data_IF_321869513504
#
_entry.id   IF_321869513504
#
_cell.length_a   1.000
_cell.length_b   1.000
_cell.length_c   1.000
_cell.angle_alpha   90.00
_cell.angle_beta   90.00
_cell.angle_gamma   90.00
#
_symmetry.space_group_name_H-M   'P 1'
#
loop_
_entity.id
_entity.type
_entity.pdbx_description
1 polymer ?
#
# COMPACT_ATOMS: atom_id res chain seq x y z
N UNK A 1 105.72 18.78 -12.41
CA UNK A 1 106.06 19.57 -10.92
C UNK A 1 107.59 19.22 -11.27
N UNK A 2 108.30 18.07 -10.85
CA UNK A 2 109.56 17.44 -10.65
C UNK A 2 110.01 17.21 -11.26
N UNK A 3 110.00 17.15 -12.96
CA UNK A 3 110.66 17.33 -14.12
C UNK A 3 111.41 18.79 -14.09
N UNK A 4 110.44 19.95 -13.51
CA UNK A 4 110.75 21.59 -13.62
C UNK A 4 111.79 21.50 -12.55
N UNK A 5 111.96 21.17 -11.63
CA UNK A 5 112.73 21.45 -10.18
C UNK A 5 114.15 21.03 -10.21
N UNK A 6 114.18 19.79 -11.05
CA UNK A 6 115.59 19.02 -11.79
C UNK A 6 116.14 19.98 -12.89
N UNK A 7 115.70 20.41 -13.40
CA UNK A 7 116.25 21.39 -14.76
C UNK A 7 116.55 22.29 -14.19
N UNK A 8 115.96 23.53 -13.14
CA UNK A 8 116.21 23.88 -12.53
C UNK A 8 117.49 24.19 -11.71
N UNK A 9 118.11 22.93 -10.80
CA UNK A 9 118.92 22.18 -10.06
C UNK A 9 120.52 22.28 -10.91
N UNK A 10 119.89 22.01 -12.22
CA UNK A 10 120.93 21.26 -13.23
C UNK A 10 121.48 22.60 -14.20
N UNK A 11 120.85 23.94 -13.93
CA UNK A 11 121.38 24.76 -14.62
C UNK A 11 122.29 25.99 -13.65
N UNK A 12 122.19 25.93 -12.60
CA UNK A 12 122.81 26.38 -11.34
C UNK A 12 123.56 26.16 -10.65
N UNK A 13 124.44 24.75 -11.19
CA UNK A 13 126.21 24.64 -10.41
C UNK A 13 126.89 24.68 -11.46
N UNK A 14 127.76 25.61 -11.08
CA UNK A 14 129.19 26.15 -11.31
C UNK A 14 130.18 24.56 -11.27
N UNK A 15 130.28 24.38 -12.01
CA UNK A 15 131.81 23.36 -12.13
C UNK A 15 133.04 23.58 -11.92
N UNK A 16 132.98 22.62 -10.39
CA UNK A 16 134.42 22.72 -9.84
C UNK A 16 134.90 21.60 -9.32
N UNK A 17 136.12 20.92 -9.46
CA UNK A 17 136.64 19.39 -9.74
C UNK A 17 136.22 19.04 -8.33
N UNK A 18 136.26 19.97 -7.18
CA UNK A 18 136.21 18.95 -5.92
C UNK A 18 134.09 18.54 -6.06
N UNK A 19 133.33 18.93 -6.68
CA UNK A 19 131.91 18.44 -7.01
C UNK A 19 131.56 17.15 -7.88
N UNK A 20 132.55 16.49 -8.53
CA UNK A 20 132.15 15.78 -9.35
C UNK A 20 131.82 14.20 -8.89
N UNK A 21 132.42 14.07 -7.64
CA UNK A 21 131.75 12.50 -7.02
C UNK A 21 130.91 12.71 -6.27
N UNK A 22 129.77 14.10 -6.06
CA UNK A 22 128.70 14.18 -5.30
C UNK A 22 127.44 14.82 -6.80
N UNK A 23 127.65 15.32 -7.64
CA UNK A 23 126.73 15.28 -8.54
C UNK A 23 126.75 13.73 -9.49
N UNK A 24 128.06 12.78 -9.81
CA UNK A 24 127.65 11.64 -9.95
C UNK A 24 126.83 10.84 -9.20
N UNK A 25 127.16 11.14 -8.11
CA UNK A 25 126.01 10.20 -7.02
C UNK A 25 124.41 10.55 -7.08
N UNK A 26 124.36 11.92 -6.85
CA UNK A 26 123.22 12.49 -7.75
C UNK A 26 122.16 12.17 -9.04
N UNK A 27 122.94 12.15 -9.65
CA UNK A 27 122.58 11.60 -11.11
C UNK A 27 122.54 10.36 -11.12
N UNK A 28 123.17 9.22 -10.26
CA UNK A 28 123.02 7.92 -10.50
C UNK A 28 121.39 7.71 -9.55
N UNK A 29 121.57 8.34 -8.19
CA UNK A 29 120.13 8.10 -7.37
C UNK A 29 118.73 8.65 -8.10
N UNK A 30 119.20 9.68 -9.09
CA UNK A 30 118.06 9.97 -9.92
C UNK A 30 117.75 9.24 -11.17
N UNK A 31 119.04 8.37 -12.05
CA UNK A 31 118.95 7.41 -12.87
C UNK A 31 118.44 6.55 -12.21
N UNK A 32 118.30 5.36 -10.83
CA UNK A 32 117.61 4.79 -9.95
C UNK A 32 115.81 4.94 -10.06
N UNK A 33 116.20 6.50 -9.39
CA UNK A 33 114.64 6.70 -9.56
C UNK A 33 113.64 6.50 -11.12
N UNK A 34 114.37 7.03 -11.76
CA UNK A 34 113.89 7.00 -13.61
C UNK A 34 113.45 5.60 -13.80
N UNK A 35 114.82 4.39 -13.11
CA UNK A 35 114.32 3.45 -13.79
C UNK A 35 113.88 2.44 -13.14
N UNK A 36 113.22 2.87 -11.97
CA UNK A 36 112.36 2.41 -11.03
C UNK A 36 110.96 3.25 -11.50
N UNK A 37 110.59 4.24 -11.51
CA UNK A 37 109.43 4.45 -12.35
C UNK A 37 109.01 4.16 -13.62
N UNK A 38 109.86 3.49 -14.54
CA UNK A 38 109.81 3.46 -15.56
C UNK A 38 109.39 1.94 -15.60
N UNK A 39 110.25 1.38 -14.67
CA UNK A 39 109.59 -0.26 -14.45
C UNK A 39 108.35 -0.21 -13.96
N UNK A 40 107.66 0.69 -13.24
CA UNK A 40 106.26 0.49 -12.59
C UNK A 40 105.31 1.13 -13.94
N UNK A 41 105.95 2.06 -14.97
CA UNK A 41 105.15 1.95 -16.12
C UNK A 41 105.05 1.11 -17.24
N UNK A 42 105.87 0.31 -17.22
CA UNK A 42 106.48 -0.92 -18.01
C UNK A 42 105.11 -1.95 -17.21
N UNK A 43 104.88 -2.30 -16.23
CA UNK A 43 104.43 -2.99 -15.10
C UNK A 43 102.80 -2.54 -15.61
N UNK A 44 102.33 -1.17 -15.15
CA UNK A 44 101.33 -0.88 -15.44
C UNK A 44 100.40 -0.99 -17.24
N UNK A 45 101.94 -0.94 -17.61
CA UNK A 45 101.70 -1.14 -19.63
C UNK A 45 101.74 -2.61 -20.12
N UNK A 46 101.90 -3.61 -19.06
CA UNK A 46 101.80 -4.91 -19.20
C UNK A 46 100.77 -5.32 -20.22
N UNK A 47 100.84 -6.12 -21.06
CA UNK A 47 99.55 -6.46 -21.47
C UNK A 47 98.80 -7.47 -20.56
N UNK A 48 99.38 -8.16 -19.74
CA UNK A 48 98.83 -8.94 -18.07
C UNK A 48 97.75 -7.84 -17.83
N UNK A 49 98.24 -7.25 -16.62
CA UNK A 49 98.12 -6.36 -15.81
C UNK A 49 96.38 -5.73 -16.55
N UNK A 50 96.71 -5.10 -18.07
CA UNK A 50 95.80 -4.48 -19.15
C UNK A 50 94.84 -5.67 -19.11
N UNK A 51 94.91 -6.93 -19.20
CA UNK A 51 93.71 -7.93 -19.27
C UNK A 51 93.32 -8.36 -18.00
N UNK A 52 93.99 -8.39 -16.98
CA UNK A 52 93.31 -8.65 -15.55
C UNK A 52 92.65 -7.28 -15.64
N UNK A 53 92.75 -6.13 -15.34
CA UNK A 53 91.62 -4.92 -15.17
C UNK A 53 90.58 -4.68 -16.13
N UNK A 54 90.93 -5.24 -17.03
CA UNK A 54 89.84 -5.56 -18.33
C UNK A 54 88.79 -6.32 -17.72
N UNK A 55 89.24 -7.84 -17.44
CA UNK A 55 88.32 -8.53 -16.35
C UNK A 55 87.51 -8.60 -15.61
N UNK A 56 88.34 -7.86 -14.88
CA UNK A 56 88.22 -7.25 -13.58
C UNK A 56 86.65 -6.29 -13.67
N UNK A 57 86.92 -5.17 -14.40
CA UNK A 57 85.68 -4.44 -14.95
C UNK A 57 84.65 -5.04 -15.65
N UNK A 58 85.36 -6.09 -16.83
CA UNK A 58 83.88 -6.93 -17.04
C UNK A 58 83.37 -8.08 -16.02
N UNK A 59 84.22 -8.33 -15.00
CA UNK A 59 83.13 -8.85 -14.29
C UNK A 59 82.49 -8.42 -13.30
N UNK A 60 83.07 -7.10 -13.10
CA UNK A 60 81.61 -5.78 -12.36
C UNK A 60 80.75 -5.61 -13.26
N UNK A 61 80.78 -4.96 -14.54
CA UNK A 61 80.09 -5.33 -15.14
C UNK A 61 79.04 -5.98 -15.28
N UNK A 62 79.40 -7.21 -15.44
CA UNK A 62 78.73 -8.97 -15.10
C UNK A 62 77.52 -8.44 -14.24
N UNK A 63 78.31 -8.71 -12.97
CA UNK A 63 77.79 -8.67 -11.60
C UNK A 63 76.78 -7.49 -10.91
N UNK A 64 77.11 -6.16 -11.75
CA UNK A 64 76.03 -5.00 -11.75
C UNK A 64 74.81 -5.54 -12.57
N UNK A 65 74.91 -6.04 -13.75
CA UNK A 65 73.88 -6.49 -14.56
C UNK A 65 72.94 -7.60 -14.01
N UNK A 66 74.10 -8.50 -13.25
CA UNK A 66 73.26 -9.72 -12.76
C UNK A 66 72.74 -9.17 -11.47
N UNK A 67 73.17 -8.33 -10.18
CA UNK A 67 72.28 -7.63 -9.15
C UNK A 67 71.12 -7.10 -9.79
N UNK A 68 71.21 -6.07 -10.61
CA UNK A 68 70.18 -5.55 -11.55
C UNK A 68 69.17 -6.24 -11.96
N UNK A 69 69.12 -7.72 -12.50
CA UNK A 69 68.35 -8.55 -12.86
C UNK A 69 67.79 -9.36 -11.87
N UNK A 70 68.00 -9.52 -10.72
CA UNK A 70 67.96 -10.16 -9.51
C UNK A 70 66.91 -9.40 -8.69
N UNK A 71 67.06 -8.34 -8.77
CA UNK A 71 66.19 -7.16 -8.38
C UNK A 71 64.88 -6.76 -9.32
N UNK A 72 65.13 -6.96 -10.33
CA UNK A 72 64.09 -6.78 -11.24
C UNK A 72 63.16 -8.03 -10.97
N UNK A 73 63.70 -9.46 -10.63
CA UNK A 73 62.98 -10.48 -10.87
C UNK A 73 62.11 -10.56 -9.66
N UNK A 74 62.74 -10.11 -8.25
CA UNK A 74 62.26 -9.84 -6.67
C UNK A 74 61.34 -8.81 -7.03
N UNK A 75 61.47 -8.16 -7.89
CA UNK A 75 60.05 -6.76 -7.96
C UNK A 75 59.01 -7.75 -8.60
N UNK A 76 59.16 -8.12 -9.36
CA UNK A 76 58.27 -9.35 -10.48
C UNK A 76 57.34 -10.08 -9.61
N UNK A 77 58.28 -11.11 -8.52
CA UNK A 77 57.71 -11.68 -8.10
C UNK A 77 56.51 -11.01 -6.86
N UNK A 78 57.51 -10.13 -6.38
CA UNK A 78 56.38 -9.17 -5.01
C UNK A 78 54.97 -8.95 -5.86
N UNK A 79 54.97 -8.32 -6.99
CA UNK A 79 54.03 -7.99 -7.65
C UNK A 79 52.86 -9.21 -8.29
N UNK A 80 53.41 -10.40 -8.67
CA UNK A 80 52.44 -11.51 -8.94
C UNK A 80 51.98 -12.27 -7.30
N UNK A 81 52.67 -12.20 -6.11
CA UNK A 81 52.09 -12.41 -4.84
C UNK A 81 50.95 -11.24 -4.65
N UNK A 82 51.32 -9.71 -5.22
CA UNK A 82 50.29 -8.83 -4.72
C UNK A 82 48.85 -9.39 -5.37
N UNK A 83 48.97 -9.14 -6.57
CA UNK A 83 48.15 -9.85 -7.51
C UNK A 83 47.17 -10.83 -7.53
N UNK A 84 47.63 -11.96 -6.97
CA UNK A 84 47.29 -13.26 -6.74
C UNK A 84 46.41 -13.18 -5.78
N UNK A 85 46.95 -12.31 -4.31
CA UNK A 85 46.48 -11.60 -3.28
C UNK A 85 44.69 -10.99 -3.65
N UNK A 86 44.94 -10.00 -4.07
CA UNK A 86 43.77 -8.96 -4.95
C UNK A 86 43.09 -10.13 -5.50
N UNK A 87 43.46 -10.68 -6.38
CA UNK A 87 42.23 -11.72 -7.04
C UNK A 87 41.41 -12.40 -6.24
N UNK A 88 42.33 -13.34 -5.49
CA UNK A 88 41.64 -13.87 -4.60
C UNK A 88 40.75 -13.43 -3.66
N UNK A 89 40.95 -12.32 -3.31
CA UNK A 89 40.04 -11.63 -1.86
C UNK A 89 38.97 -11.14 -3.26
N UNK A 90 38.97 -10.58 -3.96
CA UNK A 90 37.76 -10.17 -5.31
C UNK A 90 37.20 -10.99 -5.04
N UNK A 91 37.40 -12.51 -5.72
CA UNK A 91 36.47 -13.71 -5.70
C UNK A 91 36.00 -14.21 -4.62
N UNK A 92 36.47 -13.40 -3.90
CA UNK A 92 35.60 -14.31 -2.49
C UNK A 92 34.47 -13.17 -1.86
N UNK A 93 34.60 -11.74 -2.49
CA UNK A 93 33.86 -10.86 -1.83
C UNK A 93 32.82 -10.97 -3.26
N UNK A 94 33.11 -11.68 -4.56
CA UNK A 94 31.93 -11.99 -5.51
C UNK A 94 31.39 -12.97 -5.21
N UNK A 95 31.71 -14.03 -4.42
CA UNK A 95 30.93 -15.42 -4.21
C UNK A 95 30.21 -15.15 -2.79
N UNK A 96 30.62 -13.91 -2.48
CA UNK A 96 29.60 -13.98 -0.93
C UNK A 96 28.56 -12.90 -1.78
N UNK A 97 28.20 -12.35 -2.24
CA UNK A 97 27.50 -11.31 -3.25
C UNK A 97 26.92 -12.09 -3.96
N UNK A 98 27.06 -13.12 -5.16
CA UNK A 98 26.12 -14.07 -5.42
C UNK A 98 25.44 -14.94 -4.26
N UNK A 99 26.28 -15.32 -3.26
CA UNK A 99 25.22 -15.99 -2.41
C UNK A 99 24.15 -15.20 -1.89
N UNK A 100 24.47 -13.85 -1.32
CA UNK A 100 23.33 -12.73 -1.12
C UNK A 100 22.51 -12.99 -1.59
N UNK A 101 22.87 -12.44 -3.23
CA UNK A 101 21.97 -12.49 -4.50
C UNK A 101 20.88 -13.69 -4.70
N UNK A 102 21.13 -14.65 -4.02
CA UNK A 102 20.46 -15.84 -4.49
C UNK A 102 19.62 -16.07 -2.98
N UNK A 103 20.23 -15.93 -2.13
CA UNK A 103 19.25 -15.53 -0.72
C UNK A 103 17.84 -14.88 -1.09
N UNK A 104 18.14 -13.33 -1.47
CA UNK A 104 17.11 -12.80 -1.70
C UNK A 104 16.59 -13.22 -2.62
N UNK A 105 16.32 -13.91 -4.21
CA UNK A 105 15.63 -13.98 -5.04
C UNK A 105 14.96 -15.96 -4.55
N UNK A 106 15.82 -16.20 -3.47
CA UNK A 106 14.38 -17.55 -3.17
C UNK A 106 13.76 -17.09 -2.39
N UNK A 107 14.04 -15.73 -1.36
CA UNK A 107 13.03 -14.68 -0.30
C UNK A 107 12.01 -14.31 -1.12
N UNK A 108 12.43 -13.95 -2.52
CA UNK A 108 11.07 -13.23 -3.56
C UNK A 108 10.33 -14.52 -3.84
N UNK A 109 10.83 -15.58 -4.49
CA UNK A 109 10.13 -16.62 -4.84
C UNK A 109 8.93 -17.07 -3.59
N UNK A 110 9.82 -17.03 -2.29
CA UNK A 110 8.37 -18.12 -1.50
C UNK A 110 7.43 -16.82 -1.22
N UNK A 111 7.89 -15.03 -1.20
CA UNK A 111 7.10 -14.15 -1.18
C UNK A 111 6.03 -14.08 -2.64
N UNK A 112 6.70 -14.46 -3.77
CA UNK A 112 5.66 -14.60 -4.83
C UNK A 112 4.55 -16.08 -5.06
N UNK A 113 5.26 -16.78 -4.32
CA UNK A 113 4.07 -17.91 -3.83
C UNK A 113 2.87 -17.73 -2.14
N UNK A 114 3.60 -16.79 -1.37
CA UNK A 114 2.61 -16.80 -0.74
C UNK A 114 1.66 -14.88 -0.86
N UNK A 115 1.87 -14.78 -1.61
CA UNK A 115 1.36 -13.29 -2.28
C UNK A 115 0.18 -13.18 -2.03
N UNK A 116 -0.49 -14.47 -2.00
CA UNK A 116 -1.92 -14.62 -1.65
C UNK A 116 -2.22 -15.20 -0.15
N UNK A 117 -2.95 -14.13 0.79
CA UNK A 117 -3.51 -14.11 1.55
C UNK A 117 -3.76 -13.21 2.54
N UNK A 118 -4.34 -13.12 3.54
CA UNK A 118 -5.12 -12.37 4.52
C UNK A 118 -4.21 -11.12 4.32
N UNK A 119 -5.12 -10.00 4.77
CA UNK A 119 -4.56 -8.46 5.05
C UNK A 119 -3.33 -8.16 6.29
N UNK A 120 -3.31 -9.22 7.20
CA UNK A 120 -2.05 -9.61 7.73
C UNK A 120 -0.88 -10.17 7.47
N UNK A 121 -1.00 -10.77 6.90
CA UNK A 121 0.27 -11.75 5.73
C UNK A 121 0.71 -10.97 4.55
N UNK A 122 -0.14 -9.54 3.76
CA UNK A 122 0.11 -8.79 3.49
C UNK A 122 1.07 -7.46 3.89
N UNK A 123 0.55 -7.52 5.36
CA UNK A 123 1.15 -6.09 6.09
C UNK A 123 2.40 -6.68 6.42
N UNK A 124 2.76 -7.98 6.83
CA UNK A 124 4.02 -8.74 6.68
C UNK A 124 4.99 -8.74 5.10
N UNK A 125 3.99 -9.28 4.39
CA UNK A 125 5.18 -8.87 3.33
C UNK A 125 5.62 -7.59 3.18
N UNK A 126 4.94 -6.71 3.20
CA UNK A 126 4.91 -5.23 2.66
C UNK A 126 6.35 -4.78 3.51
N UNK A 127 6.51 -5.29 4.87
CA UNK A 127 7.46 -4.65 5.86
C UNK A 127 8.67 -5.62 5.21
N UNK A 128 8.66 -6.96 4.90
CA UNK A 128 9.45 -7.82 4.26
C UNK A 128 10.37 -7.48 3.20
N UNK A 129 9.41 -6.88 2.57
CA UNK A 129 9.93 -6.05 1.14
C UNK A 129 10.78 -5.10 1.60
N UNK A 130 10.27 -4.29 2.54
CA UNK A 130 10.69 -2.58 3.09
C UNK A 130 11.87 -2.90 3.51
N UNK A 131 12.07 -4.01 4.26
CA UNK A 131 13.03 -4.65 4.89
C UNK A 131 14.56 -5.26 3.73
N UNK A 132 14.09 -5.42 2.74
CA UNK A 132 15.00 -5.74 1.61
C UNK A 132 15.21 -4.48 0.95
N UNK A 133 14.36 -3.97 0.92
CA UNK A 133 14.64 -2.75 -0.24
C UNK A 133 16.17 -1.79 0.72
N UNK A 134 15.50 -1.74 1.73
CA UNK A 134 16.34 -0.99 2.71
C UNK A 134 18.01 -1.65 2.67
N UNK A 135 17.96 -2.95 2.76
CA UNK A 135 19.46 -3.69 3.08
C UNK A 135 20.24 -3.51 1.73
N UNK A 136 19.11 -3.62 0.22
CA UNK A 136 19.74 -3.31 -0.76
C UNK A 136 20.39 -1.80 -1.40
N UNK A 137 19.50 -0.42 -0.52
CA UNK A 137 20.05 0.77 -0.94
C UNK A 137 21.22 0.49 0.08
N UNK A 138 21.56 -0.48 1.29
CA UNK A 138 22.69 -0.12 2.18
C UNK A 138 23.73 -0.52 1.21
N UNK A 139 23.49 -1.86 0.64
CA UNK A 139 24.77 -2.24 -0.30
C UNK A 139 25.40 -1.81 -1.45
N UNK A 140 24.39 -1.02 -2.03
CA UNK A 140 24.47 -0.56 -3.60
C UNK A 140 25.79 0.16 -3.37
N UNK A 141 26.50 0.89 -2.25
CA UNK A 141 27.51 0.90 -2.18
C UNK A 141 28.77 0.25 -2.43
N UNK A 142 28.63 -1.27 -1.73
CA UNK A 142 29.88 -2.11 -1.64
C UNK A 142 29.54 -2.79 -2.90
N UNK A 143 28.29 -2.97 -3.95
CA UNK A 143 28.35 -3.50 -5.52
C UNK A 143 29.19 -2.36 -6.32
N UNK A 144 28.91 -1.11 -6.20
CA UNK A 144 29.96 0.23 -7.21
C UNK A 144 31.07 -0.19 -6.52
N UNK A 145 31.90 -0.46 -5.16
CA UNK A 145 33.22 -0.74 -5.24
C UNK A 145 33.42 -1.79 -5.93
N UNK A 146 32.52 -3.05 -6.03
CA UNK A 146 33.31 -4.04 -6.34
C UNK A 146 33.40 -4.35 -7.67
N UNK A 147 32.56 -4.02 -8.18
CA UNK A 147 32.36 -3.19 -9.74
C UNK A 147 33.54 -2.58 -9.99
N UNK A 148 34.25 -1.78 -9.74
CA UNK A 148 34.81 -0.84 -10.22
C UNK A 148 36.44 -1.55 -9.27
N UNK A 149 36.60 -1.87 -8.67
CA UNK A 149 37.67 -2.76 -8.40
C UNK A 149 37.99 -4.01 -9.44
N UNK A 150 36.45 -4.83 -9.89
CA UNK A 150 36.87 -5.52 -11.01
C UNK A 150 37.23 -5.01 -12.02
N UNK A 151 36.55 -3.78 -12.81
CA UNK A 151 37.26 -2.86 -13.93
C UNK A 151 38.43 -2.71 -13.84
N UNK A 152 39.60 -2.27 -12.95
CA UNK A 152 40.83 -2.25 -12.04
C UNK A 152 41.47 -3.26 -12.48
N UNK A 153 41.08 -4.71 -12.16
CA UNK A 153 41.84 -5.95 -12.30
C UNK A 153 42.07 -6.39 -13.46
N UNK A 154 40.81 -5.57 -14.34
CA UNK A 154 41.23 -6.00 -15.88
C UNK A 154 41.73 -5.02 -16.12
N UNK A 155 41.95 -3.70 -16.42
CA UNK A 155 42.41 -2.77 -17.14
C UNK A 155 44.38 -3.67 -16.49
N UNK A 156 44.60 -4.19 -15.29
CA UNK A 156 45.71 -5.03 -15.22
C UNK A 156 46.19 -6.11 -15.55
N UNK A 157 45.31 -6.77 -16.40
CA UNK A 157 45.25 -8.02 -17.18
C UNK A 157 45.39 -9.21 -15.97
N UNK A 158 44.55 -9.27 -15.17
CA UNK A 158 44.76 -10.06 -13.86
C UNK A 158 43.30 -11.28 -13.85
N UNK A 159 42.13 -10.70 -14.81
CA UNK A 159 41.01 -10.41 -14.98
C UNK A 159 40.88 -10.75 -16.25
N UNK A 160 40.37 -12.20 -16.83
CA UNK A 160 39.89 -12.31 -18.40
C UNK A 160 38.63 -12.05 -18.68
N UNK A 161 38.03 -12.36 -17.66
CA UNK A 161 36.16 -12.02 -18.00
C UNK A 161 35.44 -10.91 -17.60
N UNK A 162 35.46 -10.20 -18.68
CA UNK A 162 34.83 -8.48 -18.16
C UNK A 162 33.27 -8.84 -18.03
N UNK A 163 32.40 -10.33 -18.89
CA UNK A 163 31.16 -10.36 -18.95
C UNK A 163 30.46 -10.42 -17.15
N UNK A 164 31.30 -11.36 -16.46
CA UNK A 164 30.68 -11.47 -15.04
C UNK A 164 30.15 -10.19 -14.38
N UNK A 165 30.90 -9.27 -14.23
CA UNK A 165 30.43 -8.03 -13.72
C UNK A 165 29.41 -7.22 -14.06
N UNK A 166 29.29 -7.25 -15.56
CA UNK A 166 28.19 -6.55 -16.19
C UNK A 166 27.03 -7.59 -15.60
N UNK A 167 26.90 -8.82 -15.83
CA UNK A 167 26.06 -9.52 -15.64
C UNK A 167 25.49 -9.32 -13.94
N UNK A 168 26.21 -9.36 -12.98
CA UNK A 168 26.22 -9.25 -11.17
C UNK A 168 25.33 -8.08 -11.11
N UNK A 169 25.57 -6.64 -11.88
CA UNK A 169 24.95 -5.74 -11.76
C UNK A 169 23.50 -5.31 -12.78
N UNK A 170 23.52 -5.96 -13.94
CA UNK A 170 22.11 -6.64 -14.33
C UNK A 170 21.75 -7.46 -13.50
N UNK A 171 21.51 -8.19 -13.32
CA UNK A 171 21.00 -9.03 -11.74
C UNK A 171 20.94 -8.82 -10.91
N UNK A 172 21.28 -7.79 -10.09
CA UNK A 172 21.11 -6.78 -8.70
C UNK A 172 20.18 -5.81 -9.33
N UNK A 173 20.39 -5.23 -10.43
CA UNK A 173 19.27 -3.81 -10.85
C UNK A 173 17.74 -4.87 -11.39
N UNK A 174 17.85 -5.63 -12.29
CA UNK A 174 16.49 -6.62 -12.56
C UNK A 174 15.85 -6.91 -10.84
N UNK A 175 16.39 -7.39 -10.08
CA UNK A 175 16.42 -7.70 -8.47
C UNK A 175 15.72 -6.83 -7.76
N UNK A 176 16.17 -5.66 -7.93
CA UNK A 176 15.79 -4.11 -7.40
C UNK A 176 14.60 -4.02 -8.16
N UNK A 177 14.06 -3.61 -9.15
CA UNK A 177 12.60 -3.41 -10.01
C UNK A 177 11.75 -4.57 -10.27
N UNK A 178 12.14 -6.02 -9.93
CA UNK A 178 11.17 -6.95 -9.30
C UNK A 178 10.64 -6.76 -7.86
N UNK A 179 11.73 -6.48 -6.78
CA UNK A 179 11.05 -6.13 -5.41
C UNK A 179 9.75 -5.09 -5.49
N UNK A 180 10.52 -3.64 -5.82
CA UNK A 180 9.67 -2.51 -6.07
C UNK A 180 8.24 -2.80 -6.84
N UNK A 181 8.41 -3.44 -8.08
CA UNK A 181 6.85 -3.88 -8.89
C UNK A 181 6.37 -4.40 -7.17
N UNK A 182 6.91 -5.79 -6.98
CA UNK A 182 5.94 -6.66 -5.62
C UNK A 182 5.57 -5.69 -4.93
N UNK A 183 6.36 -4.94 -4.17
CA UNK A 183 5.72 -4.18 -3.42
C UNK A 183 5.06 -3.01 -3.59
N UNK A 184 4.59 -2.61 -4.81
CA UNK A 184 3.53 -1.74 -5.35
C UNK A 184 2.25 -2.55 -5.21
N UNK A 185 3.01 -3.57 -6.21
CA UNK A 185 1.38 -5.09 -5.96
C UNK A 185 0.99 -5.00 -4.84
N UNK A 186 1.57 -5.37 -4.23
CA UNK A 186 1.09 -5.72 -2.24
C UNK A 186 0.34 -4.46 -1.76
N UNK A 187 1.03 -3.12 -1.78
CA UNK A 187 0.39 -1.50 -1.65
C UNK A 187 -1.08 -1.68 -2.31
N UNK A 188 -1.12 -2.32 -3.44
CA UNK A 188 -2.02 -1.95 -4.11
C UNK A 188 -3.46 -2.78 -3.45
N UNK A 189 -3.14 -3.74 -3.23
CA UNK A 189 -4.35 -5.05 -2.60
C UNK A 189 -4.29 -4.80 -0.98
N UNK A 190 -2.82 -3.94 -0.28
CA UNK A 190 -3.94 -3.06 1.19
C UNK A 190 -4.46 -2.56 1.07
N UNK A 191 -4.76 -1.43 0.12
CA UNK A 191 -5.47 -0.93 -0.62
C UNK A 191 -6.66 -0.78 -0.56
N UNK A 192 -7.02 -2.13 -1.39
CA UNK A 192 -8.33 -2.24 -1.48
C UNK A 192 -8.80 -3.36 -0.46
N UNK A 193 -8.03 -3.54 0.32
CA UNK A 193 -8.59 -4.55 1.98
C UNK A 193 -9.28 -3.13 2.91
N UNK A 194 -8.41 -1.79 2.50
CA UNK A 194 -9.22 -1.09 3.59
C UNK A 194 -9.81 -0.13 2.90
N UNK A 195 -10.00 0.03 1.70
CA UNK A 195 -11.04 0.20 1.44
C UNK A 195 -12.80 -0.40 1.67
N UNK A 196 -12.57 -1.96 0.62
CA UNK A 196 -13.64 -2.75 1.64
C UNK A 196 -13.77 -2.77 2.84
N UNK A 197 -12.86 -2.60 4.05
CA UNK A 197 -13.12 -2.10 5.92
C UNK A 197 -14.23 -1.17 5.81
N UNK A 198 -13.74 0.06 4.86
CA UNK A 198 -14.22 1.77 5.28
C UNK A 198 -15.71 1.59 4.23
N UNK A 199 -16.07 0.76 3.03
CA UNK A 199 -17.02 0.59 2.65
C UNK A 199 -18.39 -0.26 3.60
N UNK A 200 -17.56 -1.29 4.18
CA UNK A 200 -18.23 -2.57 5.25
C UNK A 200 -18.85 -1.58 6.49
N UNK A 201 -17.73 -0.65 6.90
CA UNK A 201 -18.05 0.26 8.28
C UNK A 201 -19.69 1.22 7.71
N UNK A 202 -19.00 1.90 6.37
CA UNK A 202 -20.00 2.79 6.27
C UNK A 202 -21.29 2.27 5.99
N UNK A 203 -21.73 0.84 5.50
CA UNK A 203 -22.64 -0.40 4.92
C UNK A 203 -23.42 0.12 6.30
N UNK A 204 -22.75 -0.45 7.12
CA UNK A 204 -23.50 -0.93 8.37
C UNK A 204 -23.95 0.51 9.34
N UNK A 205 -23.48 1.17 9.06
CA UNK A 205 -23.71 2.74 9.87
C UNK A 205 -24.94 3.52 8.95
N UNK A 206 -24.45 3.24 7.90
CA UNK A 206 -25.99 4.15 7.31
C UNK A 206 -27.26 3.12 7.23
N UNK A 207 -27.31 1.79 7.17
CA UNK A 207 -28.11 0.61 7.43
C UNK A 207 -28.71 0.64 8.69
N UNK A 208 -28.04 0.75 9.26
CA UNK A 208 -28.32 1.30 11.18
C UNK A 208 -29.35 2.62 11.20
N UNK A 209 -29.19 3.57 10.63
CA UNK A 209 -29.15 4.90 10.92
C UNK A 209 -30.76 4.94 10.10
N UNK A 210 -30.95 4.37 8.62
CA UNK A 210 -31.73 3.59 7.75
C UNK A 210 -32.84 3.06 8.70
N UNK A 211 -32.75 2.70 8.91
CA UNK A 211 -33.67 1.39 9.95
C UNK A 211 -34.00 1.57 11.01
N UNK A 212 -33.49 2.52 11.84
CA UNK A 212 -34.13 3.08 13.30
C UNK A 212 -34.96 4.07 12.69
N UNK A 213 -34.84 4.65 11.94
CA UNK A 213 -35.80 6.18 11.20
C UNK A 213 -37.12 5.52 10.71
N UNK A 214 -36.97 4.53 10.22
CA UNK A 214 -38.03 3.42 9.54
C UNK A 214 -38.42 3.14 10.61
N UNK A 215 -38.32 2.34 12.03
CA UNK A 215 -38.80 1.78 13.18
C UNK A 215 -40.01 3.24 13.76
N UNK A 216 -39.08 4.16 13.82
CA UNK A 216 -39.98 5.44 14.29
C UNK A 216 -41.06 5.68 13.34
N UNK A 217 -40.96 6.08 11.90
CA UNK A 217 -41.96 6.12 10.78
C UNK A 217 -43.00 5.42 10.82
N UNK A 218 -42.98 3.92 11.49
CA UNK A 218 -43.58 2.53 11.55
C UNK A 218 -44.72 2.27 12.71
N UNK A 219 -43.80 3.36 13.88
CA UNK A 219 -44.31 3.06 14.93
C UNK A 219 -45.63 4.09 14.68
N UNK A 220 -45.79 5.03 14.77
CA UNK A 220 -46.82 5.60 14.62
C UNK A 220 -47.14 6.75 13.25
N UNK A 221 -47.36 5.88 12.26
CA UNK A 221 -47.46 6.62 10.82
C UNK A 221 -48.75 7.15 10.58
N UNK A 222 -48.36 8.36 9.83
CA UNK A 222 -49.25 9.44 9.38
C UNK A 222 -50.02 9.00 7.69
N UNK A 223 -51.30 9.03 7.91
CA UNK A 223 -52.05 8.97 6.88
C UNK A 223 -51.39 9.05 5.22
N UNK A 224 -50.72 9.92 5.22
CA UNK A 224 -49.70 10.80 3.77
C UNK A 224 -48.81 8.70 3.54
N UNK A 225 -47.72 8.58 5.05
CA UNK A 225 -47.11 7.28 5.12
C UNK A 225 -47.98 6.29 4.91
N UNK A 226 -48.99 5.77 5.43
CA UNK A 226 -49.71 4.41 5.26
C UNK A 226 -49.85 4.91 3.97
N UNK A 227 -50.74 6.03 3.05
CA UNK A 227 -50.87 5.90 0.99
C UNK A 227 -50.00 5.52 0.25
N UNK A 228 -48.23 6.04 0.64
CA UNK A 228 -47.44 5.77 0.60
C UNK A 228 -47.09 4.74 0.45
N UNK A 229 -47.34 3.77 1.14
CA UNK A 229 -46.83 2.30 1.65
C UNK A 229 -47.41 1.45 0.59
N UNK A 230 -49.12 1.95 0.56
CA UNK A 230 -50.22 1.10 -0.49
C UNK A 230 -49.78 1.51 -1.96
N UNK A 231 -49.08 2.59 -1.87
CA UNK A 231 -49.10 2.71 -3.57
C UNK A 231 -47.60 2.02 -4.23
N UNK A 232 -46.81 1.88 -3.40
CA UNK A 232 -45.76 1.30 -3.28
C UNK A 232 -44.79 2.57 -3.91
N UNK A 233 -44.70 3.35 -3.54
CA UNK A 233 -43.82 4.71 -3.53
C UNK A 233 -42.93 4.79 -2.19
N UNK A 234 -43.50 4.65 -1.57
CA UNK A 234 -42.82 4.12 -0.06
C UNK A 234 -40.78 3.86 0.05
N UNK A 235 -40.08 4.48 0.20
CA UNK A 235 -39.00 4.12 0.33
C UNK A 235 -38.54 3.48 1.47
N UNK A 236 -38.54 2.35 1.40
CA UNK A 236 -37.93 1.61 2.87
C UNK A 236 -36.02 1.49 2.80
N UNK A 237 -35.64 1.52 4.43
CA UNK A 237 -34.35 1.38 4.47
C UNK A 237 -33.48 1.28 3.50
N UNK A 238 -33.59 -0.03 3.17
CA UNK A 238 -33.01 -0.96 2.58
C UNK A 238 -33.18 -0.68 0.53
N UNK A 239 -34.16 -0.03 0.30
CA UNK A 239 -34.62 0.53 -1.20
C UNK A 239 -33.58 1.99 -1.69
N UNK A 240 -32.92 2.78 -0.25
CA UNK A 240 -32.36 3.54 -0.77
C UNK A 240 -30.89 3.47 -1.61
N UNK A 241 -30.56 4.64 -2.56
CA UNK A 241 -29.91 5.03 -3.99
C UNK A 241 -28.35 4.83 -3.06
N UNK A 242 -28.28 5.40 -1.79
CA UNK A 242 -26.89 4.94 -1.38
C UNK A 242 -26.54 3.86 -0.83
N UNK A 243 -27.39 3.50 -0.13
CA UNK A 243 -26.92 1.93 -0.08
C UNK A 243 -26.86 1.09 -0.95
N UNK A 244 -27.89 1.15 -1.99
CA UNK A 244 -27.72 0.22 -3.13
C UNK A 244 -26.43 0.71 -4.08
N UNK A 245 -25.78 1.80 -4.31
CA UNK A 245 -24.44 2.39 -5.00
C UNK A 245 -23.12 1.86 -4.13
N UNK A 246 -23.41 1.33 -2.67
CA UNK A 246 -22.65 0.95 -1.53
C UNK A 246 -22.10 -0.48 -1.80
N UNK A 247 -23.45 -1.44 -1.90
CA UNK A 247 -23.46 -2.16 -1.63
C UNK A 247 -22.94 -2.79 -3.18
N UNK A 248 -23.18 -2.52 -4.07
CA UNK A 248 -22.28 -2.89 -5.50
C UNK A 248 -20.81 -2.56 -5.29
N UNK A 249 -20.51 -1.21 -5.23
CA UNK A 249 -18.46 -1.06 -4.25
C UNK A 249 -18.09 -2.30 -3.57
N UNK A 250 -19.52 -2.57 -2.77
CA UNK A 250 -18.73 -3.85 -1.56
C UNK A 250 -18.38 -4.85 -2.10
N UNK A 251 -19.60 -5.64 -3.32
CA UNK A 251 -19.31 -6.26 -4.19
C UNK A 251 -18.09 -6.53 -4.40
N UNK A 252 -17.98 -5.68 -5.56
CA UNK A 252 -16.94 -5.90 -6.43
C UNK A 252 -15.48 -5.49 -5.92
N UNK A 253 -15.56 -4.62 -4.50
CA UNK A 253 -13.99 -4.93 -4.49
C UNK A 253 -13.69 -6.39 -3.23
N UNK A 254 -14.93 -6.72 -2.73
CA UNK A 254 -14.82 -8.12 -2.50
C UNK A 254 -14.73 -8.98 -3.09
N UNK A 255 -15.19 -9.15 -4.54
CA UNK A 255 -14.71 -10.33 -5.84
C UNK A 255 -13.23 -10.17 -5.98
N UNK A 256 -12.90 -8.82 -6.15
CA UNK A 256 -11.45 -8.53 -6.68
C UNK A 256 -10.45 -9.40 -5.62
N UNK A 257 -10.92 -9.39 -4.27
CA UNK A 257 -9.96 -9.39 -2.71
C UNK A 257 -9.64 -10.98 -2.91
N UNK A 258 -11.25 -11.52 -3.17
CA UNK A 258 -10.99 -13.15 -3.27
C UNK A 258 -9.89 -13.36 -4.36
N UNK A 259 -9.92 -12.39 -5.31
CA UNK A 259 -8.75 -12.77 -6.28
C UNK A 259 -7.69 -13.06 -6.03
N UNK A 260 -7.23 -11.89 -5.09
CA UNK A 260 -5.72 -12.26 -4.40
C UNK A 260 -6.17 -12.71 -3.14
N UNK A 261 -6.72 -13.61 -2.79
CA UNK A 261 -6.94 -14.42 -1.33
C UNK A 261 -6.09 -15.85 -1.56
N UNK A 262 -5.83 -16.37 -0.53
CA UNK A 262 -5.58 -17.61 -0.49
C UNK A 262 -7.27 -18.55 -0.02
N UNK A 263 -7.40 -19.40 -0.01
CA UNK A 263 -8.50 -20.43 -0.01
C UNK A 263 -9.24 -20.08 1.29
N UNK A 264 -8.32 -19.90 2.40
CA UNK A 264 -9.42 -19.79 3.40
C UNK A 264 -9.43 -18.31 3.53
N UNK A 265 -8.85 -17.21 3.10
CA UNK A 265 -9.25 -16.11 3.17
C UNK A 265 -10.24 -16.07 2.33
N UNK A 266 -10.72 -16.44 1.39
CA UNK A 266 -11.49 -16.43 0.09
C UNK A 266 -12.66 -16.98 0.94
N UNK A 267 -12.73 -18.03 1.55
CA UNK A 267 -14.40 -18.96 2.58
C UNK A 267 -14.07 -17.61 3.74
N UNK A 268 -13.38 -16.97 4.44
CA UNK A 268 -14.06 -16.10 4.93
C UNK A 268 -14.56 -14.58 4.18
N UNK A 269 -14.37 -14.25 3.47
CA UNK A 269 -14.51 -12.70 2.39
C UNK A 269 -16.22 -13.50 2.03
N UNK A 270 -16.11 -14.92 1.53
CA UNK A 270 -17.78 -15.24 0.93
C UNK A 270 -18.62 -15.24 1.86
N UNK A 271 -17.98 -15.38 3.36
CA UNK A 271 -19.08 -15.78 4.29
C UNK A 271 -19.53 -14.48 4.96
N UNK A 272 -18.92 -13.49 5.15
CA UNK A 272 -18.87 -12.63 5.43
C UNK A 272 -19.85 -11.69 4.49
N UNK A 273 -19.79 -12.00 3.29
CA UNK A 273 -20.48 -11.54 1.98
C UNK A 273 -22.42 -12.35 2.15
N UNK A 274 -22.11 -13.73 2.56
CA UNK A 274 -23.31 -14.19 2.53
C UNK A 274 -24.06 -13.46 3.42
N UNK A 275 -23.29 -13.73 5.02
CA UNK A 275 -23.91 -12.99 6.47
C UNK A 275 -24.72 -11.79 6.43
N UNK A 276 -23.97 -10.79 5.46
CA UNK A 276 -24.36 -9.26 5.00
C UNK A 276 -25.34 -9.58 4.54
N UNK A 277 -25.44 -9.88 3.12
CA UNK A 277 -26.75 -10.30 2.41
C UNK A 277 -28.04 -10.70 3.31
N UNK A 278 -27.56 -11.70 3.96
CA UNK A 278 -28.99 -12.63 5.19
C UNK A 278 -29.23 -11.55 6.08
N UNK A 279 -28.37 -10.69 6.71
CA UNK A 279 -28.75 -9.63 7.45
C UNK A 279 -29.85 -8.43 6.93
N UNK A 280 -29.53 -8.23 5.61
CA UNK A 280 -30.59 -6.99 4.49
C UNK A 280 -31.79 -7.67 4.38
N UNK A 281 -31.49 -9.32 4.34
CA UNK A 281 -33.06 -10.07 4.21
C UNK A 281 -33.65 -9.53 5.15
N UNK A 282 -33.35 -9.93 5.68
CA UNK A 282 -33.89 -10.03 7.43
C UNK A 282 -34.83 -8.52 7.73
N UNK A 283 -33.79 -7.68 8.00
CA UNK A 283 -34.22 -5.91 7.55
C UNK A 283 -35.25 -6.61 6.42
N UNK A 284 -35.65 -6.43 5.55
CA UNK A 284 -36.52 -5.84 4.63
C UNK A 284 -37.91 -7.14 4.75
N UNK A 285 -37.55 -8.57 5.17
CA UNK A 285 -38.60 -9.13 5.87
C UNK A 285 -39.66 -8.41 7.06
N UNK A 286 -38.85 -7.72 7.81
CA UNK A 286 -39.54 -6.99 9.16
C UNK A 286 -39.98 -5.79 8.61
N UNK A 287 -39.53 -5.26 7.82
CA UNK A 287 -40.18 -3.76 7.40
C UNK A 287 -41.41 -4.42 6.51
N UNK A 288 -40.95 -5.20 5.54
CA UNK A 288 -42.20 -5.77 4.72
C UNK A 288 -43.64 -5.98 5.26
N UNK A 289 -43.04 -6.64 6.19
CA UNK A 289 -44.53 -7.62 7.40
C UNK A 289 -45.07 -6.15 8.21
N UNK A 290 -43.96 -5.06 8.87
CA UNK A 290 -44.71 -4.07 9.30
C UNK A 290 -45.80 -3.13 8.47
N UNK A 291 -45.40 -3.31 7.06
CA UNK A 291 -45.60 -2.53 6.01
C UNK A 291 -46.96 -2.99 5.82
N UNK A 292 -47.72 -4.69 5.22
CA UNK A 292 -48.35 -4.97 5.57
C UNK A 292 -49.55 -5.07 6.55
N UNK A 293 -49.55 -5.17 7.53
CA UNK A 293 -49.62 -4.63 8.79
C UNK A 293 -50.71 -3.26 9.03
N UNK A 294 -49.51 -2.38 8.90
CA UNK A 294 -49.74 -1.02 8.36
C UNK A 294 -51.16 -1.10 6.99
N UNK A 295 -50.86 -1.48 5.94
CA UNK A 295 -51.80 -1.37 4.50
C UNK A 295 -53.03 -1.91 5.40
N UNK A 296 -53.30 -2.59 5.99
CA UNK A 296 -54.29 -3.40 6.79
C UNK A 296 -55.11 -2.33 7.34
N UNK A 297 -54.38 -1.74 8.78
CA UNK A 297 -54.87 -0.26 9.24
C UNK A 297 -55.49 0.71 8.59
N UNK A 298 -54.85 0.89 7.46
CA UNK A 298 -55.18 2.17 6.40
C UNK A 298 -56.77 1.70 5.77
N UNK A 299 -56.50 0.40 5.23
CA UNK A 299 -57.75 -0.11 4.71
C UNK A 299 -59.38 -0.18 6.19
N UNK A 300 -58.76 -0.48 7.09
CA UNK A 300 -59.66 -0.13 8.04
C UNK A 300 -60.47 1.34 8.84
N UNK A 301 -59.40 2.05 7.97
CA UNK A 301 -59.44 3.62 8.82
C UNK A 301 -60.00 4.05 7.37
N UNK A 302 -60.25 3.35 6.59
CA UNK A 302 -60.75 3.72 5.28
C UNK A 302 -62.50 3.59 5.33
N UNK A 303 -62.73 2.12 5.27
CA UNK A 303 -63.93 1.62 5.43
C UNK A 303 -64.94 2.64 6.92
N UNK A 304 -63.81 3.29 8.24
CA UNK A 304 -64.49 3.53 8.85
C UNK A 304 -65.02 5.12 8.92
N UNK A 305 -64.06 5.90 7.99
CA UNK A 305 -64.47 7.12 7.30
C UNK A 305 -65.27 7.34 6.47
N UNK A 306 -65.49 6.70 5.34
CA UNK A 306 -66.15 6.26 4.65
C UNK A 306 -67.94 5.70 5.44
N UNK A 307 -68.15 4.92 6.10
CA UNK A 307 -68.90 4.83 7.50
C UNK A 307 -69.72 5.77 8.10
N UNK A 308 -68.72 7.08 8.50
CA UNK A 308 -69.07 7.98 9.26
C UNK A 308 -69.50 9.08 8.43
N UNK A 309 -69.21 9.01 7.08
CA UNK A 309 -69.56 10.21 6.29
C UNK A 309 -71.46 9.47 5.91
N UNK A 310 -71.37 8.54 5.98
CA UNK A 310 -72.67 7.75 5.38
C UNK A 310 -73.59 8.39 6.49
N UNK A 311 -73.69 8.10 7.54
CA UNK A 311 -74.15 8.63 9.25
C UNK A 311 -74.35 10.09 8.63
N UNK A 312 -73.40 10.62 8.61
CA UNK A 312 -73.45 11.92 8.59
C UNK A 312 -74.58 12.41 7.31
N UNK A 313 -74.17 11.76 6.15
CA UNK A 313 -75.60 11.96 5.11
C UNK A 313 -76.53 11.67 5.87
N UNK A 314 -76.97 10.32 6.06
CA UNK A 314 -78.14 10.39 7.13
C UNK A 314 -78.87 11.25 7.86
N UNK A 315 -77.92 11.57 8.75
CA UNK A 315 -77.93 12.62 9.49
C UNK A 315 -78.51 13.98 8.87
N UNK A 316 -77.93 14.19 7.88
CA UNK A 316 -77.81 15.95 7.21
C UNK A 316 -79.88 15.07 6.50
N UNK A 317 -79.91 14.36 6.01
CA UNK A 317 -81.07 13.60 5.25
C UNK A 317 -82.43 13.98 6.35
N UNK A 318 -82.46 14.47 7.38
CA UNK A 318 -82.89 14.01 8.63
C UNK A 318 -83.42 15.51 8.78
N UNK A 319 -82.11 16.71 8.51
CA UNK A 319 -82.31 17.89 9.20
C UNK A 319 -83.29 18.43 8.39
N UNK A 320 -83.13 17.92 6.47
CA UNK A 320 -84.09 18.27 5.44
C UNK A 320 -84.83 18.14 5.11
N UNK A 321 -85.60 16.69 6.36
CA UNK A 321 -87.25 16.94 6.34
C UNK A 321 -87.84 17.69 7.35
N UNK A 322 -86.87 18.43 8.14
CA UNK A 322 -87.63 19.25 9.10
C UNK A 322 -87.43 20.79 8.63
N UNK A 323 -87.36 21.03 7.16
CA UNK A 323 -87.24 22.06 6.88
C UNK A 323 -88.21 22.28 5.25
N UNK A 324 -88.81 20.63 4.94
CA UNK A 324 -89.36 20.12 3.73
C UNK A 324 -91.07 21.00 4.37
N UNK A 325 -91.89 21.86 3.92
CA UNK A 325 -93.24 22.10 3.77
C UNK A 325 -94.12 20.59 3.60
N UNK A 326 -95.06 20.57 5.00
CA UNK A 326 -95.40 19.59 5.25
C UNK A 326 -97.03 19.60 4.31
N UNK A 327 -96.86 19.27 2.82
CA UNK A 327 -97.86 19.41 1.92
C UNK A 327 -98.42 18.24 2.19
N UNK A 328 -98.47 16.98 2.36
CA UNK A 328 -99.10 16.13 2.42
C UNK A 328 -98.72 14.79 3.58
N UNK A 329 -99.67 15.67 4.53
CA UNK A 329 -99.00 14.80 6.19
C UNK A 329 -99.41 13.68 5.75
N UNK A 330 -100.25 12.79 5.91
CA UNK A 330 -99.74 11.39 5.41
C UNK A 330 -98.33 10.81 4.65
N UNK A 331 -97.94 11.09 3.87
CA UNK A 331 -96.35 10.77 3.23
C UNK A 331 -95.43 11.49 3.66
N UNK A 332 -95.70 12.73 4.75
CA UNK A 332 -94.55 12.73 5.49
C UNK A 332 -94.72 12.39 7.17
N UNK A 333 -95.60 11.74 7.43
CA UNK A 333 -95.83 10.86 8.59
C UNK A 333 -94.59 10.09 8.16
N UNK A 334 -94.95 8.91 7.04
CA UNK A 334 -94.23 7.42 6.70
C UNK A 334 -92.89 8.18 6.29
N UNK A 335 -92.66 8.70 5.81
CA UNK A 335 -91.15 9.41 5.47
C UNK A 335 -90.02 9.70 7.02
N UNK A 336 -90.98 10.52 8.00
CA UNK A 336 -90.21 10.62 9.19
C UNK A 336 -90.32 8.94 10.10
N UNK A 337 -91.24 8.14 9.98
CA UNK A 337 -91.74 6.91 10.36
C UNK A 337 -90.32 6.24 9.98
N UNK A 338 -90.26 5.89 8.23
CA UNK A 338 -88.60 5.30 7.85
C UNK A 338 -87.45 5.92 8.10
N UNK A 339 -87.32 6.89 8.49
CA UNK A 339 -86.33 7.42 9.01
C UNK A 339 -85.65 7.14 10.40
N UNK A 340 -86.83 7.19 11.56
CA UNK A 340 -86.61 6.85 13.08
C UNK A 340 -86.57 5.32 12.83
N UNK A 341 -86.85 4.12 11.53
CA UNK A 341 -86.40 3.18 11.64
C UNK A 341 -84.92 3.22 11.13
N UNK A 342 -84.29 3.96 9.75
CA UNK A 342 -83.00 3.87 9.80
C UNK A 342 -81.93 4.24 10.60
N UNK A 343 -82.88 5.02 11.35
CA UNK A 343 -81.57 5.48 12.77
C UNK A 343 -81.51 4.27 13.77
N UNK A 344 -82.78 3.77 13.91
CA UNK A 344 -82.86 3.06 14.86
C UNK A 344 -82.03 1.26 14.80
N UNK A 345 -81.98 1.05 13.28
CA UNK A 345 -81.48 0.08 12.56
C UNK A 345 -80.08 0.72 12.31
N UNK A 346 -79.64 2.01 12.53
CA UNK A 346 -77.84 2.30 12.76
C UNK A 346 -77.71 3.04 13.51
N UNK A 347 -77.87 2.68 15.00
CA UNK A 347 -77.49 3.16 16.13
C UNK A 347 -76.62 2.06 16.38
N UNK A 348 -76.60 0.64 16.24
CA UNK A 348 -75.58 -0.18 16.47
C UNK A 348 -74.13 -0.22 15.80
N UNK A 349 -74.43 0.46 14.61
CA UNK A 349 -73.57 0.65 13.70
C UNK A 349 -72.69 1.50 14.35
N UNK A 350 -73.52 3.00 14.81
CA UNK A 350 -72.36 3.64 15.65
C UNK A 350 -71.86 3.37 16.69
N UNK A 351 -72.37 2.71 17.58
CA UNK A 351 -71.40 1.59 18.50
C UNK A 351 -70.24 1.03 18.27
N UNK A 352 -70.49 0.41 16.96
CA UNK A 352 -69.67 -0.62 16.48
C UNK A 352 -68.18 0.28 16.43
N UNK A 353 -68.72 1.63 15.34
CA UNK A 353 -67.73 2.48 15.10
C UNK A 353 -67.23 2.77 16.52
N UNK A 354 -67.61 3.51 17.44
CA UNK A 354 -66.97 4.07 19.01
C UNK A 354 -66.02 2.72 18.90
N UNK A 355 -66.58 1.94 19.15
CA UNK A 355 -65.39 0.61 19.87
C UNK A 355 -64.48 0.79 18.46
N UNK A 356 -64.19 0.27 17.27
CA UNK A 356 -63.50 0.67 16.44
C UNK A 356 -62.40 1.71 16.73
N UNK A 357 -63.12 2.69 16.30
CA UNK A 357 -61.82 3.89 16.79
C UNK A 357 -61.28 4.19 18.22
N UNK A 358 -61.69 3.37 18.91
CA UNK A 358 -60.54 3.41 20.45
C UNK A 358 -60.00 2.44 20.42
N UNK A 359 -60.22 1.34 19.13
CA UNK A 359 -58.94 0.21 18.99
C UNK A 359 -58.29 0.71 18.29
N UNK A 360 -58.22 1.08 17.30
CA UNK A 360 -57.27 2.40 16.22
C UNK A 360 -56.70 3.11 16.91
N UNK A 361 -57.30 4.01 17.68
CA UNK A 361 -56.32 5.36 18.20
C UNK A 361 -55.37 5.17 18.64
N UNK A 362 -54.69 4.04 19.67
CA UNK A 362 -52.83 4.20 19.98
C UNK A 362 -52.53 3.83 18.86
N UNK A 363 -52.76 3.30 17.62
CA UNK A 363 -51.76 2.55 16.48
C UNK A 363 -51.72 3.93 15.35
N UNK A 364 -52.52 5.13 14.75
CA UNK A 364 -52.35 5.97 14.46
C UNK A 364 -51.95 7.16 15.04
N UNK A 365 -50.90 7.86 14.31
CA UNK A 365 -50.29 9.14 14.53
C UNK A 365 -50.93 10.30 15.59
N UNK A 366 -51.00 11.10 16.19
CA UNK A 366 -52.06 11.68 17.42
C UNK A 366 -52.53 12.82 16.54
N UNK A 367 -52.38 13.05 15.41
CA UNK A 367 -53.02 14.25 14.59
C UNK A 367 -54.02 13.25 13.90
N UNK A 368 -53.71 12.30 13.02
CA UNK A 368 -54.89 11.45 12.25
C UNK A 368 -55.80 10.94 13.34
N UNK A 369 -55.71 10.23 14.80
CA UNK A 369 -56.29 10.08 15.98
C UNK A 369 -57.07 10.99 16.49
N UNK A 370 -56.89 12.46 16.75
CA UNK A 370 -57.04 13.10 17.13
C UNK A 370 -58.51 13.80 16.16
N UNK A 371 -58.43 13.70 14.82
CA UNK A 371 -58.80 14.05 13.98
C UNK A 371 -60.35 13.03 13.75
N UNK A 372 -59.86 11.72 13.92
CA UNK A 372 -61.05 10.64 13.87
C UNK A 372 -61.55 10.52 15.28
N UNK A 373 -61.49 10.92 16.37
CA UNK A 373 -61.67 11.45 17.29
C UNK A 373 -63.06 12.81 17.83
N UNK A 374 -62.54 13.55 16.81
CA UNK A 374 -63.38 15.04 16.67
C UNK A 374 -64.39 14.19 15.83
N UNK A 375 -63.82 13.65 14.35
CA UNK A 375 -65.03 13.34 13.71
C UNK A 375 -66.27 12.43 14.27
N UNK A 376 -66.00 11.50 14.98
CA UNK A 376 -66.72 10.68 15.88
C UNK A 376 -67.58 11.29 16.58
N UNK A 377 -66.80 12.12 17.95
CA UNK A 377 -67.95 13.04 18.46
C UNK A 377 -68.46 13.94 18.09
N UNK A 378 -68.34 14.58 16.92
CA UNK A 378 -69.20 15.48 15.92
C UNK A 378 -70.28 15.12 15.62
N UNK A 379 -70.32 13.45 15.32
CA UNK A 379 -71.36 12.48 14.70
C UNK A 379 -72.49 12.60 16.21
N UNK A 380 -72.15 11.81 17.09
CA UNK A 380 -72.70 11.47 17.99
C UNK A 380 -73.62 12.63 18.96
N UNK A 381 -72.92 13.76 19.10
CA UNK A 381 -73.79 14.71 19.01
C UNK A 381 -74.29 15.16 18.01
N UNK A 382 -74.44 14.91 16.80
CA UNK A 382 -75.34 15.38 16.08
C UNK A 382 -76.28 14.17 15.52
N UNK A 383 -75.89 13.52 15.87
CA UNK A 383 -76.96 11.68 16.04
C UNK A 383 -77.97 11.95 16.94
N UNK A 384 -77.32 12.49 17.89
CA UNK A 384 -78.30 12.77 19.37
C UNK A 384 -79.23 13.68 18.78
N UNK A 385 -79.35 14.39 18.49
CA UNK A 385 -79.74 15.99 17.83
C UNK A 385 -80.98 15.18 16.55
N UNK A 386 -80.82 14.54 15.75
CA UNK A 386 -80.99 13.96 14.82
C UNK A 386 -82.39 12.93 15.57
N UNK A 387 -82.48 11.98 16.34
CA UNK A 387 -82.99 11.35 16.96
C UNK A 387 -83.76 12.28 17.80
N UNK A 388 -83.83 13.11 18.35
CA UNK A 388 -84.67 14.23 18.66
C UNK A 388 -85.29 14.90 18.02
N UNK A 389 -85.23 15.51 16.72
CA UNK A 389 -85.58 16.21 15.44
C UNK A 389 -86.77 15.50 15.11
N UNK A 390 -86.70 13.92 14.26
CA UNK A 390 -87.73 12.88 14.07
C UNK A 390 -88.95 12.77 15.18
N UNK A 391 -88.46 12.99 16.87
CA UNK A 391 -88.97 12.26 17.90
C UNK A 391 -90.30 13.19 18.05
N UNK A 392 -89.54 14.70 17.50
CA UNK A 392 -90.50 15.89 17.48
C UNK A 392 -91.23 15.73 16.64
N UNK A 393 -91.00 16.22 15.04
CA UNK A 393 -91.79 15.43 13.97
C UNK A 393 -92.80 14.46 13.86
N UNK A 394 -92.40 13.38 14.55
CA UNK A 394 -93.86 12.37 14.92
C UNK A 394 -94.33 12.39 16.17
#
# INVERSE_FOLDING_TARGET
QTINQAQIAFKTQVLTDENEAQNLKQLNDLHQLLLAKHNLIERINSNEFITYFKRAKHLHEVMTEYSHTIELIKNRIKQLEINQYNKFNFDKRCQKWNDYIQAVEQNLTVIQHNSRTNYQGLLEIDTNLYNIINDFNQRQQELIQLTNEGKQLIEQNLLVDQHTFAKLEQRWQTIMRTILNKQQEIKDIIKLWLSYQNYLETYYRLLKSKYELEQENLQAPTLGVLNQIKQGTYLNATNNEELKNLLEKLYETNRRLISYSDIKTQAILEKEWHDLQKSVNEIDIDINQRSEALIALLVWYNDLDRTLDNLSVLIKSIRALQQQPADELGQFISQCQNKDHELTQHRHELQRIRKTVTEISPSLHPDDSNQLMQKLSLLEIQWTDAERVIRNLI
#
